data_IF_113291254359
#
_entry.id   IF_113291254359
#
_cell.length_a   1.000
_cell.length_b   1.000
_cell.length_c   1.000
_cell.angle_alpha   90.00
_cell.angle_beta   90.00
_cell.angle_gamma   90.00
#
_symmetry.space_group_name_H-M   'P 1'
#
loop_
_entity.id
_entity.type
_entity.pdbx_description
1 polymer ?
#
# COMPACT_ATOMS: atom_id res chain seq x y z
N UNK A 1 -10.39 -32.06 8.37
CA UNK A 1 -10.92 -31.45 10.13
C UNK A 1 -11.17 -30.28 9.19
N UNK A 2 -12.79 -29.91 8.69
CA UNK A 2 -12.90 -28.38 7.84
C UNK A 2 -12.67 -27.52 9.49
N UNK A 3 -12.10 -26.36 8.83
CA UNK A 3 -11.54 -25.26 9.99
C UNK A 3 -12.83 -23.90 9.75
N UNK A 4 -13.94 -24.61 11.02
CA UNK A 4 -14.86 -23.73 10.58
C UNK A 4 -14.19 -22.03 11.94
N UNK A 5 -15.02 -21.34 11.23
CA UNK A 5 -14.86 -20.00 11.82
C UNK A 5 -16.20 -19.60 12.34
N UNK A 6 -15.98 -18.84 13.95
CA UNK A 6 -16.83 -18.20 14.37
C UNK A 6 -16.81 -16.35 14.44
N UNK A 7 -17.49 -16.18 13.99
CA UNK A 7 -17.73 -14.63 13.67
C UNK A 7 -19.03 -14.18 14.29
N UNK A 8 -18.72 -13.11 15.82
CA UNK A 8 -19.46 -12.14 15.96
C UNK A 8 -20.01 -11.20 15.13
N UNK A 9 -21.25 -10.70 14.85
CA UNK A 9 -21.43 -9.12 14.24
C UNK A 9 -22.61 -8.53 14.90
N UNK A 10 -22.48 -7.26 14.58
CA UNK A 10 -23.28 -6.49 15.39
C UNK A 10 -23.76 -5.91 14.22
N UNK A 11 -25.13 -6.53 14.79
CA UNK A 11 -26.64 -6.03 13.13
C UNK A 11 -27.30 -5.24 13.30
N UNK A 12 -27.98 -4.48 12.95
CA UNK A 12 -28.40 -3.05 12.79
C UNK A 12 -30.04 -2.91 11.89
N UNK A 13 -30.80 -2.34 12.89
CA UNK A 13 -32.34 -2.55 12.12
C UNK A 13 -33.13 -3.58 12.33
N UNK A 14 -32.67 -4.49 13.63
CA UNK A 14 -33.74 -5.43 14.39
C UNK A 14 -34.10 -4.87 15.16
N UNK A 15 -35.66 -4.77 15.45
CA UNK A 15 -36.92 -4.61 16.21
C UNK A 15 -38.07 -5.60 17.18
N UNK A 16 -37.46 -7.05 16.72
CA UNK A 16 -38.54 -7.51 16.39
C UNK A 16 -37.60 -9.29 16.53
N UNK A 17 -38.62 -10.28 17.51
CA UNK A 17 -38.21 -11.68 16.98
C UNK A 17 -38.17 -12.49 15.40
N UNK A 18 -39.08 -11.98 14.68
CA UNK A 18 -39.57 -12.17 13.27
C UNK A 18 -38.10 -11.44 12.65
N UNK A 19 -37.64 -10.64 13.01
CA UNK A 19 -36.02 -9.85 12.45
C UNK A 19 -35.19 -10.70 12.12
N UNK A 20 -35.15 -11.07 13.58
CA UNK A 20 -33.90 -12.12 14.04
C UNK A 20 -34.06 -13.52 13.78
N UNK A 21 -35.24 -13.75 13.17
CA UNK A 21 -35.55 -15.10 12.59
C UNK A 21 -35.52 -15.07 10.68
N UNK A 22 -35.31 -13.78 10.25
CA UNK A 22 -35.47 -13.43 9.05
C UNK A 22 -33.87 -13.49 8.69
N UNK A 23 -33.02 -12.87 9.54
CA UNK A 23 -31.43 -12.88 8.75
C UNK A 23 -31.00 -14.37 9.61
N UNK A 24 -31.25 -14.72 10.49
CA UNK A 24 -31.44 -16.18 11.02
C UNK A 24 -31.42 -17.09 9.14
N UNK A 25 -32.55 -17.38 8.85
CA UNK A 25 -32.81 -17.89 8.28
C UNK A 25 -31.99 -17.35 6.52
N UNK A 26 -31.95 -16.26 6.49
CA UNK A 26 -31.27 -16.09 5.39
C UNK A 26 -29.71 -16.34 5.38
N UNK A 27 -28.97 -16.06 6.44
CA UNK A 27 -27.41 -17.02 6.91
C UNK A 27 -27.42 -18.84 6.84
N UNK A 28 -28.40 -18.90 7.19
CA UNK A 28 -28.71 -20.75 7.06
C UNK A 28 -29.16 -21.16 5.74
N UNK A 29 -29.69 -20.09 4.72
CA UNK A 29 -29.30 -20.85 3.01
C UNK A 29 -28.36 -20.52 2.66
N UNK A 30 -27.35 -20.00 3.32
CA UNK A 30 -25.45 -20.13 2.87
C UNK A 30 -24.78 -21.57 2.71
N UNK A 31 -24.71 -22.09 1.75
CA UNK A 31 -23.26 -23.01 1.82
C UNK A 31 -22.34 -22.88 2.63
N UNK A 32 -22.14 -23.81 3.10
CA UNK A 32 -20.92 -23.26 4.51
C UNK A 32 -21.24 -22.73 5.70
N UNK A 33 -22.44 -22.19 6.30
CA UNK A 33 -22.58 -21.55 7.27
C UNK A 33 -23.16 -23.10 8.10
N UNK A 34 -22.91 -23.39 8.89
CA UNK A 34 -23.03 -24.55 9.86
C UNK A 34 -24.18 -24.35 11.02
N UNK A 35 -23.85 -23.16 11.45
CA UNK A 35 -25.31 -22.48 12.54
C UNK A 35 -24.79 -21.01 12.46
N UNK A 36 -25.91 -20.53 12.69
CA UNK A 36 -26.58 -18.89 13.05
C UNK A 36 -27.26 -18.24 13.86
N UNK A 37 -26.69 -17.93 14.84
CA UNK A 37 -27.74 -17.42 16.20
C UNK A 37 -27.84 -16.14 16.29
N UNK A 38 -29.16 -15.42 16.28
CA UNK A 38 -29.32 -14.11 15.98
C UNK A 38 -30.04 -13.70 17.26
N UNK A 39 -29.56 -12.47 18.08
CA UNK A 39 -30.58 -12.19 18.98
C UNK A 39 -30.69 -10.66 18.90
N UNK A 40 -32.74 -10.20 18.75
CA UNK A 40 -32.71 -8.74 18.24
C UNK A 40 -32.54 -7.55 19.47
N UNK A 41 -32.33 -8.79 20.86
CA UNK A 41 -32.63 -7.78 22.12
C UNK A 41 -31.10 -7.35 22.66
N UNK A 42 -29.97 -7.93 21.84
CA UNK A 42 -28.55 -7.48 21.90
C UNK A 42 -27.82 -6.60 20.92
N UNK A 43 -29.31 -6.71 19.59
CA UNK A 43 -28.47 -6.60 18.57
C UNK A 43 -27.31 -7.30 17.36
N UNK A 44 -27.09 -8.39 18.32
CA UNK A 44 -26.15 -9.58 18.15
C UNK A 44 -26.14 -10.47 17.24
N UNK A 45 -25.47 -10.96 15.94
CA UNK A 45 -25.28 -12.31 15.16
C UNK A 45 -24.22 -13.21 15.80
N UNK A 46 -24.06 -14.15 15.87
CA UNK A 46 -23.12 -15.06 15.97
C UNK A 46 -23.33 -16.29 14.81
N UNK A 47 -22.15 -16.49 13.85
CA UNK A 47 -22.31 -17.47 12.86
C UNK A 47 -21.24 -17.93 12.26
N UNK A 48 -21.03 -19.20 12.55
CA UNK A 48 -20.20 -20.47 12.23
C UNK A 48 -20.07 -20.72 11.04
N UNK A 49 -19.33 -21.12 10.49
CA UNK A 49 -19.19 -20.84 8.99
C UNK A 49 -17.57 -21.73 8.33
N UNK A 50 -17.33 -22.23 7.44
CA UNK A 50 -16.38 -22.84 6.76
C UNK A 50 -16.13 -21.86 5.66
N UNK A 51 -14.82 -21.14 5.86
CA UNK A 51 -14.74 -19.88 4.99
C UNK A 51 -13.40 -20.51 3.71
N UNK A 52 -13.34 -21.81 3.57
CA UNK A 52 -13.62 -22.39 1.90
C UNK A 52 -14.44 -22.46 1.47
N UNK A 53 -15.59 -22.77 1.89
CA UNK A 53 -17.12 -22.43 1.60
C UNK A 53 -17.53 -21.48 1.12
N UNK A 54 -17.64 -20.81 2.15
CA UNK A 54 -18.46 -18.82 2.19
C UNK A 54 -17.51 -18.04 3.02
N UNK A 55 -17.19 -16.77 2.20
CA UNK A 55 -16.55 -15.97 2.84
C UNK A 55 -17.75 -14.22 4.10
N UNK A 56 -16.79 -14.15 4.54
CA UNK A 56 -17.62 -12.81 5.17
C UNK A 56 -18.03 -12.09 4.83
N UNK A 57 -17.83 -11.62 3.48
CA UNK A 57 -17.96 -10.59 2.90
C UNK A 57 -19.69 -10.79 2.52
N UNK A 58 -19.85 -12.71 1.83
CA UNK A 58 -20.84 -13.35 1.30
C UNK A 58 -22.04 -13.21 2.87
N UNK A 59 -21.46 -13.72 3.55
CA UNK A 59 -22.65 -13.47 4.70
C UNK A 59 -22.83 -12.15 5.42
N UNK A 60 -22.11 -10.89 5.23
CA UNK A 60 -22.69 -9.66 5.42
C UNK A 60 -23.47 -9.00 4.25
N UNK A 61 -23.27 -9.88 3.15
CA UNK A 61 -24.30 -9.23 1.94
C UNK A 61 -25.24 -10.07 2.10
N UNK A 62 -25.36 -11.31 2.68
CA UNK A 62 -26.98 -11.87 3.19
C UNK A 62 -27.43 -11.05 4.11
N UNK A 63 -27.53 -10.49 5.23
CA UNK A 63 -27.81 -9.49 6.06
C UNK A 63 -27.88 -8.88 5.45
N UNK A 64 -27.40 -8.26 4.53
CA UNK A 64 -27.48 -6.34 3.70
C UNK A 64 -29.30 -6.56 2.99
N UNK A 65 -28.89 -7.95 2.55
CA UNK A 65 -29.90 -8.26 1.41
C UNK A 65 -31.16 -8.92 1.73
N UNK A 66 -30.94 -8.89 3.23
CA UNK A 66 -32.43 -9.14 3.91
C UNK A 66 -33.10 -7.60 4.86
N UNK A 67 -32.85 -6.88 3.95
CA UNK A 67 -32.89 -5.53 4.75
C UNK A 67 -32.52 -4.79 6.00
N UNK A 68 -31.00 -5.52 6.33
CA UNK A 68 -30.57 -5.51 7.86
C UNK A 68 -28.98 -4.68 7.25
N UNK A 69 -28.14 -4.03 8.89
CA UNK A 69 -27.15 -3.73 8.52
C UNK A 69 -26.14 -4.28 9.40
N UNK A 70 -24.75 -4.14 8.77
CA UNK A 70 -23.91 -4.90 10.09
C UNK A 70 -22.76 -3.51 10.10
N UNK A 71 -22.72 -3.65 11.43
CA UNK A 71 -21.32 -2.59 11.89
C UNK A 71 -19.91 -2.95 11.44
N UNK A 72 -19.36 -2.32 10.20
CA UNK A 72 -18.48 -2.76 9.63
C UNK A 72 -17.08 -1.15 10.38
N UNK A 73 -15.91 -1.49 9.92
CA UNK A 73 -15.27 0.09 9.86
C UNK A 73 -14.00 -0.92 8.77
N UNK A 74 -13.94 0.71 8.60
CA UNK A 74 -12.99 0.41 6.89
C UNK A 74 -11.61 1.54 7.15
N UNK A 75 -10.25 0.75 7.26
CA UNK A 75 -9.30 1.32 7.79
C UNK A 75 -8.29 1.72 6.06
N UNK A 76 -7.60 2.41 6.32
CA UNK A 76 -6.59 2.64 5.12
C UNK A 76 -5.35 2.45 5.76
N UNK A 77 -4.53 1.45 4.94
CA UNK A 77 -3.06 0.87 5.48
C UNK A 77 -1.85 1.09 4.85
N UNK A 78 -1.22 1.78 4.39
CA UNK A 78 0.01 2.11 3.89
C UNK A 78 0.77 1.07 4.12
N UNK A 79 1.85 0.42 2.72
CA UNK A 79 2.45 -0.44 2.60
C UNK A 79 3.58 -0.08 2.43
N UNK A 80 4.68 -0.16 2.37
CA UNK A 80 5.93 -0.07 2.11
C UNK A 80 6.40 -1.36 1.37
N UNK A 81 7.27 -1.10 0.72
CA UNK A 81 7.99 -2.65 -0.23
C UNK A 81 6.60 -3.32 -1.35
N UNK A 82 5.30 -3.08 -1.88
CA UNK A 82 5.05 -3.44 -2.72
C UNK A 82 5.45 -2.92 -3.98
N UNK A 83 6.20 -3.69 -4.89
CA UNK A 83 7.20 -3.58 -5.79
C UNK A 83 6.51 -3.60 -7.29
N UNK A 84 4.94 -4.83 -7.27
CA UNK A 84 4.89 -5.16 -8.30
C UNK A 84 2.90 -5.34 -7.84
N UNK A 85 2.13 -5.50 -9.08
CA UNK A 85 0.60 -6.58 -9.17
C UNK A 85 0.36 -7.68 -8.01
N UNK A 86 1.50 -8.29 -8.32
CA UNK A 86 1.37 -9.50 -7.91
C UNK A 86 1.69 -9.88 -6.00
N UNK A 87 2.39 -8.32 -5.90
CA UNK A 87 2.55 -8.21 -4.50
C UNK A 87 1.19 -7.63 -3.19
N UNK A 88 0.22 -6.57 -4.14
CA UNK A 88 -0.61 -6.10 -4.08
C UNK A 88 -1.67 -7.36 -3.49
N UNK A 89 -2.02 -8.46 -4.84
CA UNK A 89 -2.56 -9.65 -4.45
C UNK A 89 -2.41 -10.27 -3.50
N UNK A 90 -0.49 -10.39 -3.33
CA UNK A 90 -0.90 -11.23 -1.97
C UNK A 90 -0.97 -10.78 -0.97
N UNK A 91 -1.12 -9.46 -0.64
CA UNK A 91 -1.61 -8.89 0.67
C UNK A 91 -3.34 -8.63 0.75
N UNK A 92 -3.84 -8.19 -0.35
CA UNK A 92 -5.08 -8.52 -0.38
C UNK A 92 -5.59 -9.97 0.15
N UNK A 93 -5.21 -11.42 -0.69
CA UNK A 93 -5.56 -12.38 -0.10
C UNK A 93 -5.19 -12.63 1.48
N UNK A 94 -4.12 -12.72 1.92
CA UNK A 94 -3.64 -12.37 3.45
C UNK A 94 -4.89 -11.60 4.14
N UNK A 95 -4.94 -10.73 3.88
CA UNK A 95 -5.85 -9.83 4.31
C UNK A 95 -7.12 -10.33 4.56
N UNK A 96 -8.13 -10.76 3.27
CA UNK A 96 -8.77 -11.08 3.34
C UNK A 96 -8.52 -12.54 3.74
N UNK A 97 -8.39 -13.42 4.18
CA UNK A 97 -7.99 -14.67 4.98
C UNK A 97 -7.89 -14.41 6.77
N UNK A 98 -7.70 -13.02 6.54
CA UNK A 98 -7.69 -12.89 8.22
C UNK A 98 -9.09 -12.79 8.40
N UNK A 99 -9.15 -13.65 10.24
CA UNK A 99 -10.73 -13.81 10.35
C UNK A 99 -11.17 -12.27 10.89
N UNK A 100 -12.40 -11.98 10.45
CA UNK A 100 -13.07 -10.68 10.59
C UNK A 100 -13.13 -9.41 9.76
N UNK A 101 -12.34 -9.82 8.78
CA UNK A 101 -11.92 -8.93 7.12
C UNK A 101 -13.50 -9.36 6.22
N UNK A 102 -14.03 -8.57 6.08
CA UNK A 102 -15.01 -8.48 5.03
C UNK A 102 -14.66 -8.58 3.79
N UNK A 103 -14.15 -7.08 3.62
CA UNK A 103 -13.03 -6.78 2.14
C UNK A 103 -11.97 -6.27 2.10
N UNK A 104 -11.25 -6.38 1.42
CA UNK A 104 -9.64 -5.76 1.30
C UNK A 104 -9.36 -5.60 -0.05
N UNK A 105 -8.73 -4.40 -0.20
CA UNK A 105 -8.67 -3.95 -1.82
C UNK A 105 -6.95 -3.15 -1.48
N UNK A 106 -6.19 -3.65 -1.96
CA UNK A 106 -4.61 -3.26 -2.39
C UNK A 106 -4.28 -2.29 -3.53
N UNK A 107 -4.10 -1.35 -3.74
CA UNK A 107 -3.80 -0.44 -4.33
C UNK A 107 -1.90 -0.40 -5.00
N UNK A 108 -1.39 -0.68 -5.51
CA UNK A 108 -0.29 -0.99 -6.19
C UNK A 108 0.26 0.78 -6.45
N UNK A 109 -0.56 0.92 -7.25
CA UNK A 109 -0.24 2.73 -7.33
C UNK A 109 0.14 3.62 -6.27
N UNK A 110 -0.86 3.68 -5.65
CA UNK A 110 -0.87 4.33 -4.50
C UNK A 110 -0.18 3.85 -3.24
N UNK A 111 0.23 2.38 -2.95
CA UNK A 111 1.10 1.68 -1.99
C UNK A 111 0.49 1.47 -0.47
N UNK A 112 -1.30 1.74 -0.59
CA UNK A 112 -2.53 1.34 0.42
C UNK A 112 -3.08 0.02 0.16
N UNK A 113 -3.80 -0.60 1.57
CA UNK A 113 -4.64 -1.46 1.31
C UNK A 113 -5.80 -0.82 2.16
N UNK A 114 -6.70 -0.66 1.19
CA UNK A 114 -8.23 -0.07 2.12
C UNK A 114 -8.61 -1.64 2.52
N UNK A 115 -9.05 -1.67 4.10
CA UNK A 115 -9.47 -3.19 4.43
C UNK A 115 -11.23 -2.83 5.25
N UNK A 116 -12.00 -3.08 4.78
CA UNK A 116 -13.18 -3.71 5.69
C UNK A 116 -13.49 -4.56 6.69
N UNK A 117 -13.26 -3.94 7.85
CA UNK A 117 -13.30 -5.28 9.14
C UNK A 117 -14.44 -5.16 9.70
N UNK A 118 -15.20 -6.11 10.76
CA UNK A 118 -15.62 -5.97 11.96
C UNK A 118 -15.23 -5.92 13.15
N UNK A 119 -15.15 -4.70 13.68
CA UNK A 119 -14.60 -4.01 15.25
C UNK A 119 -14.96 -5.64 16.26
N UNK A 120 -14.27 -6.12 16.77
CA UNK A 120 -14.16 -7.56 18.07
C UNK A 120 -14.23 -8.72 17.23
N UNK A 121 -14.22 -8.59 15.86
CA UNK A 121 -13.59 -9.89 15.27
C UNK A 121 -11.99 -9.83 14.72
N UNK A 122 -11.94 -8.67 14.09
CA UNK A 122 -10.75 -8.24 13.62
C UNK A 122 -10.49 -6.84 14.46
N UNK A 123 -8.86 -6.65 14.76
CA UNK A 123 -8.18 -5.50 15.07
C UNK A 123 -7.03 -4.81 13.90
N UNK A 124 -7.42 -4.00 13.83
CA UNK A 124 -6.14 -3.39 13.14
C UNK A 124 -4.97 -3.71 13.30
N UNK A 125 -4.60 -4.11 14.26
CA UNK A 125 -3.34 -5.17 14.83
C UNK A 125 -3.40 -6.24 14.40
N UNK A 126 -4.23 -7.18 13.90
CA UNK A 126 -4.54 -8.51 13.11
C UNK A 126 -4.13 -7.82 11.72
N UNK A 127 -4.76 -6.72 11.05
CA UNK A 127 -4.19 -6.26 10.10
C UNK A 127 -2.75 -6.12 9.84
N UNK A 128 -1.91 -5.74 10.99
CA UNK A 128 -0.79 -5.07 10.31
C UNK A 128 0.21 -6.46 10.43
N UNK A 129 -0.52 -7.56 11.15
CA UNK A 129 0.23 -8.97 11.30
C UNK A 129 0.30 -9.82 10.70
N UNK A 130 -1.43 -9.82 9.56
CA UNK A 130 -1.58 -10.64 8.61
C UNK A 130 -0.22 -9.60 7.41
N UNK A 131 -0.24 -8.48 6.84
CA UNK A 131 0.70 -7.87 5.75
C UNK A 131 2.10 -8.22 6.63
N UNK A 132 2.76 -8.35 7.98
CA UNK A 132 3.77 -8.86 8.20
C UNK A 132 4.45 -9.97 8.08
N UNK A 133 3.13 -11.07 8.12
CA UNK A 133 3.01 -12.05 7.69
C UNK A 133 3.10 -12.49 6.24
N UNK A 134 2.65 -11.83 5.65
CA UNK A 134 2.78 -11.58 4.05
C UNK A 134 4.39 -11.20 3.46
N UNK A 135 4.76 -11.17 4.41
CA UNK A 135 6.55 -10.62 4.37
C UNK A 135 6.78 -8.78 4.06
N UNK A 136 5.71 -8.47 4.18
CA UNK A 136 5.26 -6.64 4.21
C UNK A 136 5.54 -5.80 4.93
N UNK A 137 6.18 -4.42 4.82
CA UNK A 137 6.21 -3.51 5.91
C UNK A 137 4.68 -2.94 5.82
N UNK A 138 3.52 -3.13 6.95
CA UNK A 138 2.86 -1.61 6.78
C UNK A 138 3.62 -0.61 7.94
N UNK A 139 3.09 0.47 7.29
CA UNK A 139 3.30 1.74 8.52
C UNK A 139 2.18 2.04 9.34
N UNK A 140 2.55 1.76 10.22
CA UNK A 140 1.75 1.57 11.40
C UNK A 140 1.97 3.07 12.15
N UNK A 141 0.36 3.49 11.95
CA UNK A 141 0.43 4.89 12.96
C UNK A 141 0.46 4.87 14.03
N UNK A 142 0.90 5.84 14.63
CA UNK A 142 1.10 5.94 16.37
C UNK A 142 -0.15 6.18 17.03
N UNK A 143 -0.25 5.35 17.91
CA UNK A 143 -1.27 5.63 18.70
C UNK A 143 -1.39 6.95 19.18
N UNK A 144 -1.80 7.79 19.08
CA UNK A 144 -1.85 9.17 19.79
C UNK A 144 -3.66 9.03 19.54
N UNK A 145 -3.90 8.96 21.46
CA UNK A 145 -5.28 9.15 21.81
C UNK A 145 -5.70 10.70 20.71
N UNK A 146 -6.43 10.85 19.76
CA UNK A 146 -7.33 12.02 19.77
C UNK A 146 -7.05 12.00 18.49
N UNK A 147 -8.24 12.54 17.98
CA UNK A 147 -9.24 12.34 16.92
C UNK A 147 -8.62 13.59 15.82
N UNK A 148 -7.31 13.73 15.29
CA UNK A 148 -6.59 14.67 14.75
C UNK A 148 -5.84 13.98 13.14
N UNK A 149 -6.73 13.93 12.04
CA UNK A 149 -6.20 13.40 10.74
C UNK A 149 -5.17 13.35 10.66
N UNK A 150 -4.20 14.26 11.03
CA UNK A 150 -2.66 15.15 10.60
C UNK A 150 -1.61 13.67 11.15
N UNK A 151 -1.62 13.54 11.94
CA UNK A 151 -0.75 12.35 12.44
C UNK A 151 -0.41 11.28 11.63
N UNK A 152 -1.69 10.55 10.89
CA UNK A 152 -1.61 9.41 10.41
C UNK A 152 -0.95 10.17 9.16
N UNK A 153 -1.07 11.10 8.49
CA UNK A 153 -0.70 11.55 6.76
C UNK A 153 0.81 11.90 7.44
N UNK A 154 1.42 12.10 7.98
CA UNK A 154 2.72 12.47 8.27
C UNK A 154 3.58 11.34 8.89
N UNK A 155 3.17 10.32 9.25
CA UNK A 155 3.76 9.05 9.45
C UNK A 155 3.62 8.30 7.91
N UNK A 156 2.90 8.57 7.41
CA UNK A 156 3.22 7.89 6.02
C UNK A 156 3.82 8.39 4.87
N UNK A 157 3.65 10.35 4.74
CA UNK A 157 5.02 10.94 4.35
C UNK A 157 6.45 10.62 5.14
N UNK A 158 6.83 10.64 6.20
CA UNK A 158 8.08 10.14 6.46
C UNK A 158 8.49 9.08 6.05
N UNK A 159 7.65 8.52 6.10
CA UNK A 159 7.97 6.37 5.43
C UNK A 159 8.43 6.45 3.89
N UNK A 160 7.57 7.23 3.27
CA UNK A 160 7.87 7.64 1.71
C UNK A 160 9.03 8.41 1.56
N UNK A 161 9.24 9.44 2.04
CA UNK A 161 11.01 9.91 2.36
C UNK A 161 11.48 9.20 2.29
N UNK A 162 11.82 8.13 4.08
CA UNK A 162 12.72 7.61 3.96
C UNK A 162 13.15 6.27 2.88
N UNK A 163 11.87 5.77 2.36
CA UNK A 163 12.00 4.60 1.20
C UNK A 163 12.35 5.49 0.15
N UNK A 164 11.98 6.99 -0.70
CA UNK A 164 12.89 7.61 -1.26
C UNK A 164 14.83 7.68 -1.29
N UNK A 165 14.85 8.11 0.25
CA UNK A 165 16.11 8.49 0.30
C UNK A 165 16.81 7.15 0.32
N UNK A 166 16.42 5.93 0.90
CA UNK A 166 17.14 4.64 0.63
C UNK A 166 17.46 4.29 -0.64
N UNK A 167 16.39 4.06 -1.66
CA UNK A 167 16.68 3.69 -3.13
C UNK A 167 17.63 4.75 -3.84
N UNK A 168 17.44 6.14 -3.34
CA UNK A 168 18.26 7.18 -3.73
C UNK A 168 19.96 6.59 -3.29
N UNK A 169 20.06 6.27 -2.19
CA UNK A 169 21.59 5.92 -1.52
C UNK A 169 21.86 4.65 -2.47
N UNK A 170 20.61 3.42 -2.55
CA UNK A 170 21.33 2.38 -3.20
C UNK A 170 21.75 2.51 -4.54
N UNK A 171 21.08 3.45 -5.17
CA UNK A 171 21.10 3.35 -6.70
C UNK A 171 22.31 3.99 -6.93
N UNK A 172 23.14 5.03 -6.41
CA UNK A 172 23.91 5.82 -6.25
C UNK A 172 25.27 5.72 -5.64
N UNK A 173 25.23 4.15 -4.59
CA UNK A 173 26.23 3.28 -4.13
C UNK A 173 26.17 2.43 -5.22
N UNK A 174 25.23 1.86 -6.05
CA UNK A 174 25.45 0.99 -6.97
C UNK A 174 25.90 1.75 -8.65
N UNK A 175 25.82 2.88 -8.95
CA UNK A 175 25.78 3.18 -10.08
C UNK A 175 27.40 3.77 -10.05
N UNK A 176 27.78 3.89 -8.48
CA UNK A 176 29.31 4.19 -8.41
C UNK A 176 30.34 3.37 -8.84
N UNK A 177 30.09 2.33 -8.73
CA UNK A 177 30.34 0.83 -8.74
C UNK A 177 30.48 -0.12 -10.05
N UNK A 178 29.19 0.11 -10.78
CA UNK A 178 28.44 -0.03 -11.69
C UNK A 178 29.30 0.71 -13.02
N UNK A 179 29.51 2.25 -12.67
CA UNK A 179 30.11 2.70 -13.81
C UNK A 179 31.51 2.48 -14.43
N UNK A 180 32.64 1.83 -13.99
CA UNK A 180 33.66 1.31 -14.19
C UNK A 180 33.47 0.22 -15.13
N UNK A 181 32.17 -1.06 -14.43
CA UNK A 181 32.26 -2.12 -15.43
C UNK A 181 31.33 -2.05 -16.08
N UNK A 182 30.39 -0.66 -16.85
CA UNK A 182 29.64 0.02 -18.35
C UNK A 182 30.93 0.29 -19.15
N UNK A 183 31.46 1.22 -18.51
CA UNK A 183 32.92 1.17 -19.43
C UNK A 183 33.22 0.06 -20.24
N UNK A 184 34.14 -0.83 -19.47
CA UNK A 184 34.22 -2.12 -19.71
C UNK A 184 33.44 -2.98 -20.69
N UNK A 185 32.07 -2.78 -20.18
CA UNK A 185 31.25 -3.12 -21.27
C UNK A 185 31.00 -3.04 -22.84
N UNK A 186 31.47 -1.87 -22.55
CA UNK A 186 31.61 -0.93 -24.25
C UNK A 186 32.33 -1.08 -24.85
N UNK A 187 33.58 -0.85 -24.22
CA UNK A 187 34.41 -1.20 -24.64
C UNK A 187 34.37 -2.37 -25.35
N UNK A 188 34.34 -3.63 -24.73
CA UNK A 188 34.15 -4.93 -25.33
C UNK A 188 32.91 -5.36 -25.77
N UNK A 189 31.89 -4.75 -26.10
CA UNK A 189 30.73 -4.36 -27.09
C UNK A 189 31.39 -4.04 -28.01
N UNK A 190 31.70 -2.37 -28.34
CA UNK A 190 31.77 -1.69 -29.33
C UNK A 190 33.06 -1.40 -30.28
N UNK A 191 34.70 -2.19 -29.22
CA UNK A 191 35.77 -1.95 -29.82
C UNK A 191 36.03 -3.36 -29.87
N UNK A 192 35.87 -4.46 -29.73
CA UNK A 192 36.01 -5.96 -29.56
C UNK A 192 36.18 -6.64 -28.58
N UNK A 193 37.35 -5.60 -27.89
CA UNK A 193 37.95 -5.98 -26.43
C UNK A 193 39.35 -5.40 -26.96
N UNK A 194 40.10 -5.23 -26.22
CA UNK A 194 41.69 -4.84 -26.51
C UNK A 194 42.57 -3.62 -26.79
N UNK A 195 41.57 -2.57 -25.98
CA UNK A 195 41.57 -0.99 -26.19
C UNK A 195 42.33 -0.95 -24.58
N UNK A 196 41.71 -2.05 -23.18
CA UNK A 196 42.00 -1.95 -22.41
C UNK A 196 43.04 -3.32 -22.06
N UNK A 197 43.66 -3.00 -20.78
CA UNK A 197 44.91 -4.59 -20.63
C UNK A 197 44.17 -5.33 -19.94
N UNK A 198 44.86 -6.86 -20.21
CA UNK A 198 44.03 -7.58 -19.78
C UNK A 198 44.73 -7.21 -18.06
N UNK A 199 45.43 -6.82 -18.18
CA UNK A 199 46.11 -6.80 -16.76
C UNK A 199 45.98 -5.33 -15.72
N UNK A 200 44.97 -4.64 -15.11
CA UNK A 200 45.48 -3.88 -14.41
C UNK A 200 45.83 -3.71 -12.82
N UNK A 201 46.83 -2.78 -12.90
CA UNK A 201 47.86 -2.92 -11.71
C UNK A 201 48.60 -4.02 -11.05
N UNK A 202 48.61 -5.04 -12.47
CA UNK A 202 48.89 -6.67 -12.38
C UNK A 202 47.97 -7.62 -12.07
N UNK A 203 46.65 -7.32 -11.63
CA UNK A 203 45.41 -8.22 -11.33
C UNK A 203 44.62 -8.51 -12.57
N UNK A 204 44.45 -9.27 -12.93
CA UNK A 204 43.78 -9.98 -13.80
C UNK A 204 42.02 -9.09 -13.72
N UNK A 205 41.63 -8.45 -15.42
CA UNK A 205 40.01 -7.91 -14.85
C UNK A 205 39.15 -9.20 -14.22
N UNK A 206 38.60 -9.84 -14.55
CA UNK A 206 38.45 -10.85 -13.77
C UNK A 206 38.00 -10.58 -12.59
N UNK A 207 39.41 -10.32 -11.88
CA UNK A 207 39.17 -10.14 -10.07
C UNK A 207 38.33 -8.58 -9.79
N UNK A 208 38.85 -7.79 -10.47
CA UNK A 208 38.44 -6.65 -10.31
C UNK A 208 36.96 -6.06 -10.67
N UNK A 209 36.37 -6.77 -12.01
CA UNK A 209 35.09 -7.05 -12.33
C UNK A 209 34.51 -7.88 -11.02
N UNK A 210 34.95 -8.76 -10.40
CA UNK A 210 34.64 -9.82 -9.42
C UNK A 210 34.20 -8.56 -7.93
N UNK A 211 35.42 -7.83 -7.34
CA UNK A 211 35.73 -6.97 -6.51
C UNK A 211 34.84 -5.60 -6.18
N UNK A 212 34.37 -5.17 -7.68
CA UNK A 212 33.02 -4.17 -8.02
C UNK A 212 31.95 -5.08 -7.72
N UNK A 213 31.79 -5.91 -8.78
CA UNK A 213 30.37 -6.56 -8.43
C UNK A 213 29.89 -7.00 -7.18
N UNK A 214 30.91 -7.56 -6.30
CA UNK A 214 30.19 -8.00 -5.13
C UNK A 214 29.43 -7.50 -4.09
N UNK A 215 29.92 -6.01 -4.16
CA UNK A 215 28.84 -5.11 -3.31
C UNK A 215 28.16 -5.07 -3.14
N UNK A 216 27.94 -5.01 -5.12
CA UNK A 216 26.85 -4.45 -5.58
C UNK A 216 25.73 -5.76 -5.27
N UNK A 217 25.98 -6.66 -5.41
CA UNK A 217 25.02 -8.09 -5.36
C UNK A 217 24.76 -7.94 -4.17
N UNK A 218 25.60 -7.86 -3.25
CA UNK A 218 25.41 -7.79 -2.08
C UNK A 218 24.45 -7.27 -1.45
N UNK A 219 24.41 -5.91 -1.41
CA UNK A 219 24.06 -4.28 -1.62
C UNK A 219 22.77 -4.31 -1.89
N UNK A 220 22.25 -4.49 -3.00
CA UNK A 220 21.19 -4.28 -3.87
C UNK A 220 20.75 -5.40 -4.48
N UNK A 221 21.10 -6.95 -4.26
CA UNK A 221 20.59 -7.88 -4.06
C UNK A 221 19.86 -8.36 -3.22
N UNK A 222 20.04 -7.62 -1.89
CA UNK A 222 19.23 -7.90 -0.30
C UNK A 222 17.80 -8.08 -0.53
N UNK A 223 17.23 -6.98 -0.83
CA UNK A 223 15.96 -7.03 -0.94
C UNK A 223 15.03 -7.93 -2.31
N UNK A 224 15.83 -7.76 -2.77
CA UNK A 224 14.97 -9.25 -3.91
C UNK A 224 15.03 -11.14 -3.18
N UNK A 225 16.00 -10.67 -3.03
CA UNK A 225 16.71 -12.26 -2.60
C UNK A 225 15.91 -12.38 -1.01
N UNK A 226 15.38 -11.29 -0.22
CA UNK A 226 14.46 -11.42 0.80
C UNK A 226 12.87 -11.35 0.41
N UNK A 227 12.28 -10.75 -0.45
CA UNK A 227 11.06 -10.96 -1.45
C UNK A 227 11.23 -12.30 -1.66
N UNK A 228 12.17 -12.68 -2.80
CA UNK A 228 11.97 -14.03 -2.90
C UNK A 228 11.54 -15.17 -2.51
N UNK A 229 12.38 -14.88 -1.48
CA UNK A 229 12.44 -16.26 -0.01
C UNK A 229 10.97 -16.30 0.51
N UNK A 230 10.15 -14.62 0.73
CA UNK A 230 8.63 -14.55 1.61
C UNK A 230 7.87 -14.63 0.06
N UNK A 231 8.33 -14.50 -1.27
CA UNK A 231 7.06 -15.24 -1.99
C UNK A 231 7.08 -16.88 -2.69
N UNK A 232 8.52 -16.91 -2.44
CA UNK A 232 8.15 -18.84 -2.79
C UNK A 232 8.17 -19.90 -1.26
N UNK A 233 8.54 -19.13 -0.20
CA UNK A 233 8.59 -19.94 1.05
C UNK A 233 7.08 -20.04 1.59
N UNK A 234 7.34 -18.59 2.13
CA UNK A 234 5.95 -18.24 2.68
C UNK A 234 4.55 -17.95 1.87
N UNK A 235 4.71 -17.59 0.89
CA UNK A 235 3.02 -17.62 -0.02
C UNK A 235 2.86 -18.42 -0.94
N UNK A 236 4.06 -19.66 -1.45
CA UNK A 236 3.86 -20.50 -2.42
C UNK A 236 3.71 -19.57 -4.13
N UNK A 237 4.15 -18.53 -3.59
CA UNK A 237 4.13 -17.57 -5.43
C UNK A 237 5.46 -17.11 -5.88
N UNK A 238 5.21 -16.87 -7.08
CA UNK A 238 6.25 -16.33 -7.90
C UNK A 238 6.51 -14.84 -8.04
N UNK A 239 7.09 -13.86 -8.08
CA UNK A 239 6.97 -12.44 -8.27
C UNK A 239 8.18 -11.66 -8.98
N UNK A 240 8.31 -10.65 -9.33
CA UNK A 240 9.33 -10.52 -10.56
C UNK A 240 10.77 -10.29 -9.54
N UNK A 241 10.80 -10.08 -8.36
CA UNK A 241 11.83 -10.25 -7.36
C UNK A 241 12.54 -11.39 -7.58
N UNK A 242 11.90 -13.09 -7.22
CA UNK A 242 12.49 -13.90 -7.80
C UNK A 242 12.77 -14.06 -9.25
N UNK A 243 12.44 -13.72 -9.98
CA UNK A 243 13.46 -13.84 -11.03
C UNK A 243 14.80 -12.45 -12.02
N UNK A 244 14.48 -11.55 -11.15
CA UNK A 244 15.44 -10.71 -10.97
C UNK A 244 17.04 -11.36 -10.12
N UNK A 245 16.24 -11.79 -8.84
CA UNK A 245 17.29 -12.63 -7.60
C UNK A 245 17.84 -14.16 -8.62
N UNK A 246 17.07 -14.75 -9.16
CA UNK A 246 17.38 -16.00 -9.97
C UNK A 246 18.68 -15.88 -11.18
N UNK A 247 18.16 -14.55 -12.28
CA UNK A 247 18.95 -14.16 -13.24
C UNK A 247 20.23 -13.57 -12.56
N UNK A 248 20.22 -12.64 -12.18
CA UNK A 248 21.58 -11.59 -11.45
C UNK A 248 22.25 -12.88 -10.32
N UNK A 249 22.37 -13.71 -10.13
CA UNK A 249 22.84 -14.49 -9.14
C UNK A 249 23.26 -15.71 -9.89
N UNK A 250 22.41 -16.16 -11.04
CA UNK A 250 23.02 -16.81 -12.16
C UNK A 250 24.11 -16.44 -13.04
N UNK A 251 23.98 -15.35 -13.23
CA UNK A 251 25.08 -14.76 -14.12
C UNK A 251 26.64 -14.69 -12.86
N UNK A 252 26.23 -14.01 -11.84
CA UNK A 252 26.99 -13.94 -10.54
C UNK A 252 27.93 -15.12 -10.11
N UNK A 253 27.20 -16.38 -9.93
CA UNK A 253 27.99 -17.73 -9.51
C UNK A 253 28.43 -18.33 -10.44
N UNK A 254 28.19 -17.81 -11.76
CA UNK A 254 28.13 -18.46 -12.99
C UNK A 254 29.69 -17.79 -13.17
N UNK A 255 29.81 -16.61 -13.07
CA UNK A 255 31.41 -15.92 -13.49
C UNK A 255 32.28 -16.26 -12.65
N UNK A 256 31.84 -16.65 -11.15
CA UNK A 256 32.96 -16.97 -10.02
C UNK A 256 33.44 -18.29 -10.13
N UNK A 257 32.49 -19.29 -11.21
CA UNK A 257 33.05 -20.17 -11.51
C UNK A 257 34.04 -20.58 -12.73
N UNK A 258 33.89 -19.50 -13.21
CA UNK A 258 34.72 -19.15 -14.82
C UNK A 258 35.88 -18.79 -13.81
N UNK A 259 35.70 -17.62 -13.51
CA UNK A 259 36.90 -16.88 -12.62
C UNK A 259 38.04 -17.79 -12.05
N UNK A 260 37.24 -18.58 -11.11
CA UNK A 260 38.17 -19.89 -10.47
C UNK A 260 38.08 -20.91 -11.02
N UNK A 261 38.64 -21.26 -12.68
CA UNK A 261 39.27 -21.61 -13.64
C UNK A 261 38.21 -23.33 -13.52
N UNK A 262 36.88 -23.34 -13.12
CA UNK A 262 36.26 -24.70 -13.00
C UNK A 262 35.37 -25.33 -13.99
N UNK A 263 34.85 -23.85 -14.66
CA UNK A 263 34.25 -23.95 -15.83
C UNK A 263 35.01 -22.82 -17.19
N UNK A 264 35.08 -23.39 -18.02
CA UNK A 264 35.67 -22.66 -19.48
C UNK A 264 33.97 -21.81 -19.77
N UNK A 265 34.33 -20.21 -19.96
CA UNK A 265 33.11 -19.31 -20.11
C UNK A 265 33.85 -17.69 -20.36
N UNK A 266 32.75 -17.01 -20.65
CA UNK A 266 32.60 -15.55 -20.20
C UNK A 266 32.55 -15.20 -19.17
N UNK A 267 33.20 -13.62 -18.92
CA UNK A 267 32.50 -13.43 -17.40
C UNK A 267 31.25 -12.45 -17.90
N UNK A 268 30.25 -12.04 -16.54
CA UNK A 268 29.09 -11.86 -16.85
C UNK A 268 29.19 -10.73 -15.82
N UNK A 269 30.16 -10.40 -14.62
CA UNK A 269 29.86 -9.59 -13.66
C UNK A 269 29.43 -8.02 -13.39
N UNK A 270 29.77 -7.78 -14.37
CA UNK A 270 29.13 -5.92 -15.38
C UNK A 270 27.72 -6.83 -15.26
N UNK A 271 26.96 -7.55 -16.33
CA UNK A 271 25.70 -7.93 -16.61
C UNK A 271 25.06 -7.63 -15.58
N UNK A 272 25.31 -8.80 -14.28
CA UNK A 272 24.78 -9.20 -13.06
C UNK A 272 24.73 -7.97 -12.14
N UNK A 273 25.69 -6.85 -12.30
CA UNK A 273 25.66 -5.19 -11.07
C UNK A 273 24.69 -4.85 -12.09
N UNK A 274 24.86 -4.16 -13.44
CA UNK A 274 23.80 -3.83 -14.27
C UNK A 274 22.26 -3.89 -14.24
N UNK A 275 21.79 -4.67 -14.10
CA UNK A 275 20.54 -5.38 -14.09
C UNK A 275 20.14 -5.18 -12.53
N UNK A 276 20.87 -5.35 -11.30
CA UNK A 276 20.27 -5.08 -10.06
C UNK A 276 20.61 -2.85 -10.23
N UNK A 277 21.39 -2.50 -10.95
CA UNK A 277 21.43 -1.05 -10.68
C UNK A 277 20.18 -0.22 -11.57
N UNK A 278 20.37 -0.90 -12.89
CA UNK A 278 18.95 -0.38 -13.74
C UNK A 278 17.73 -0.75 -12.84
N UNK A 279 17.70 -1.85 -12.22
CA UNK A 279 16.17 -2.12 -11.54
C UNK A 279 16.15 -1.30 -10.16
N UNK A 280 16.97 -0.80 -9.51
CA UNK A 280 16.99 0.05 -8.37
C UNK A 280 17.14 1.14 -8.56
N UNK A 281 17.42 1.60 -9.93
CA UNK A 281 17.08 3.15 -10.53
C UNK A 281 15.82 2.87 -10.48
N UNK A 282 15.36 1.98 -12.10
CA UNK A 282 13.76 1.43 -11.85
C UNK A 282 12.71 1.74 -10.60
N UNK A 283 13.33 1.43 -9.67
CA UNK A 283 12.57 1.67 -8.18
C UNK A 283 12.49 3.00 -7.38
N UNK A 284 13.59 2.99 -7.77
CA UNK A 284 13.96 4.78 -7.47
C UNK A 284 12.89 6.18 -8.09
N UNK A 285 12.85 5.92 -9.65
CA UNK A 285 11.97 6.65 -10.29
C UNK A 285 10.27 6.51 -10.10
N UNK A 286 9.97 5.58 -9.67
CA UNK A 286 9.02 4.91 -9.43
C UNK A 286 8.18 5.88 -8.03
N UNK A 287 9.21 5.33 -7.05
CA UNK A 287 8.72 5.62 -5.71
C UNK A 287 8.64 6.99 -5.91
N UNK A 288 10.05 8.10 -6.44
CA UNK A 288 9.49 9.30 -6.77
C UNK A 288 8.25 9.46 -7.40
N UNK A 289 8.13 8.92 -8.45
CA UNK A 289 6.84 9.30 -9.36
C UNK A 289 5.42 9.04 -8.66
N UNK A 290 5.51 7.86 -7.76
CA UNK A 290 3.99 8.30 -6.94
C UNK A 290 4.08 9.01 -5.85
N UNK A 291 5.26 9.56 -5.08
CA UNK A 291 5.06 10.30 -4.66
C UNK A 291 4.54 11.69 -5.10
N UNK A 292 4.94 12.13 -6.32
CA UNK A 292 4.62 13.53 -6.70
C UNK A 292 2.85 13.52 -7.25
N UNK A 293 2.84 12.42 -7.53
CA UNK A 293 0.88 12.09 -7.76
C UNK A 293 0.06 11.93 -6.53
N UNK A 294 0.68 11.58 -5.62
CA UNK A 294 -0.30 11.52 -4.02
C UNK A 294 -0.11 13.16 -3.73
N UNK A 295 0.89 14.30 -3.53
CA UNK A 295 0.93 15.24 -3.57
C UNK A 295 0.05 16.29 -4.26
N UNK A 296 -0.13 15.79 -5.55
CA UNK A 296 -0.16 16.37 -6.55
C UNK A 296 -2.63 16.56 -5.98
N UNK A 297 -3.09 15.04 -5.67
CA UNK A 297 -4.01 14.75 -5.34
C UNK A 297 -4.37 15.36 -3.74
N UNK A 298 -3.13 15.19 -3.36
CA UNK A 298 -3.60 15.61 -1.96
C UNK A 298 -3.77 17.25 -1.61
N UNK A 299 -3.31 17.90 -2.91
CA UNK A 299 -3.22 19.37 -2.61
C UNK A 299 -4.98 19.90 -3.35
N UNK A 300 -5.26 18.84 -3.62
CA UNK A 300 -6.88 19.02 -4.40
C UNK A 300 -7.49 18.36 -3.24
N UNK A 301 -7.49 18.01 -2.21
CA UNK A 301 -8.32 17.20 -0.95
C UNK A 301 -7.60 18.75 -0.06
N UNK A 302 -6.76 19.43 0.30
CA UNK A 302 -6.20 20.44 0.69
C UNK A 302 -6.92 21.32 0.96
N UNK A 303 -7.67 21.83 -0.42
CA UNK A 303 -8.89 22.93 -0.66
C UNK A 303 -10.05 23.17 -0.33
N UNK A 304 -10.63 21.80 0.02
CA UNK A 304 -11.53 21.54 1.05
C UNK A 304 -11.61 22.41 2.29
N UNK A 305 -12.33 23.14 2.62
CA UNK A 305 -12.94 23.55 4.02
C UNK A 305 -12.97 22.79 5.22
N UNK A 306 -11.90 22.56 6.48
CA UNK A 306 -12.23 21.58 7.42
C UNK A 306 -13.78 22.53 8.31
N UNK A 307 -13.84 23.57 8.49
CA UNK A 307 -14.36 24.18 9.03
C UNK A 307 -15.13 25.41 8.73
N UNK A 308 -16.36 25.90 9.13
CA UNK A 308 -17.53 26.86 8.91
C UNK A 308 -17.70 27.97 9.53
N UNK A 309 -17.22 29.44 9.23
CA UNK A 309 -17.55 30.27 10.66
C UNK A 309 -19.22 30.54 10.38
N UNK A 310 -20.24 30.06 11.42
CA UNK A 310 -21.81 30.41 11.10
C UNK A 310 -21.81 31.53 12.06
N UNK A 311 -22.50 32.57 11.94
CA UNK A 311 -23.62 33.52 12.02
C UNK A 311 -24.68 32.76 12.96
N UNK A 312 -24.86 33.21 14.31
CA UNK A 312 -25.99 32.68 15.47
C UNK A 312 -26.99 34.04 14.86
N UNK A 313 -27.99 33.52 15.49
CA UNK A 313 -29.65 34.59 15.53
C UNK A 313 -29.16 35.75 16.38
N UNK A 314 -28.37 35.86 17.29
CA UNK A 314 -27.61 36.68 18.33
C UNK A 314 -26.62 37.97 17.58
N UNK A 315 -26.15 37.72 16.35
CA UNK A 315 -25.00 37.98 15.71
C UNK A 315 -24.08 37.66 16.29
N UNK A 316 -23.64 36.56 17.13
CA UNK A 316 -22.41 35.98 17.09
C UNK A 316 -21.76 35.34 16.39
N UNK A 317 -20.62 35.55 15.91
CA UNK A 317 -19.60 34.31 14.73
C UNK A 317 -19.32 32.81 16.01
N UNK A 318 -19.48 31.76 15.10
CA UNK A 318 -18.62 30.82 16.02
C UNK A 318 -17.93 29.72 14.92
N UNK A 319 -17.07 29.52 14.69
CA UNK A 319 -15.96 28.19 14.42
C UNK A 319 -16.91 27.17 14.29
N UNK A 320 -17.47 26.28 13.29
CA UNK A 320 -17.71 24.64 13.29
C UNK A 320 -17.19 23.94 12.73
N UNK A 321 -16.89 22.53 12.91
CA UNK A 321 -16.83 21.74 12.07
C UNK A 321 -17.79 21.52 10.45
N UNK A 322 -17.30 21.50 9.65
CA UNK A 322 -18.33 21.46 8.04
C UNK A 322 -19.05 20.24 8.35
N UNK A 323 -18.80 19.29 8.77
CA UNK A 323 -20.34 18.26 9.12
C UNK A 323 -21.10 18.59 10.18
N UNK A 324 -20.60 19.53 10.86
CA UNK A 324 -21.87 20.45 11.55
C UNK A 324 -23.03 20.92 11.06
N UNK A 325 -22.58 21.57 9.88
CA UNK A 325 -23.24 22.78 9.19
C UNK A 325 -25.11 22.02 8.53
N UNK A 326 -25.25 22.96 9.22
CA UNK A 326 -27.03 22.54 8.49
C UNK A 326 -27.86 23.43 7.44
N UNK A 327 -28.71 22.70 6.46
CA UNK A 327 -29.28 23.41 5.75
C UNK A 327 -29.80 24.65 6.39
N UNK A 328 -29.91 25.62 6.03
CA UNK A 328 -29.97 27.06 6.50
C UNK A 328 -29.40 27.90 7.60
N UNK A 329 -28.05 27.49 7.54
CA UNK A 329 -27.13 28.24 8.73
C UNK A 329 -26.62 29.26 7.66
N UNK A 330 -26.05 30.25 8.15
CA UNK A 330 -25.55 31.57 7.79
C UNK A 330 -24.64 31.59 7.87
N UNK A 331 -23.73 31.46 6.99
CA UNK A 331 -22.08 31.41 6.70
C UNK A 331 -21.37 33.17 6.82
N UNK A 332 -20.13 33.10 7.62
CA UNK A 332 -19.54 34.03 6.94
C UNK A 332 -18.22 33.75 6.21
N UNK A 333 -17.85 34.46 5.37
CA UNK A 333 -16.64 34.19 4.22
C UNK A 333 -16.12 35.31 4.14
N UNK A 334 -15.03 35.19 4.96
CA UNK A 334 -13.82 36.45 4.84
C UNK A 334 -13.04 36.38 3.48
N UNK A 335 -12.66 37.66 2.90
CA UNK A 335 -11.19 37.65 1.98
C UNK A 335 -9.97 36.88 2.30
N UNK A 336 -9.92 35.98 1.59
CA UNK A 336 -8.81 34.89 1.32
C UNK A 336 -9.12 33.57 1.93
N UNK A 337 -10.26 33.10 2.64
CA UNK A 337 -10.92 32.35 3.56
C UNK A 337 -11.84 31.60 2.12
N UNK A 338 -11.85 30.38 2.25
CA UNK A 338 -12.65 29.08 1.37
C UNK A 338 -13.78 29.35 1.67
N UNK A 339 -15.05 28.93 0.73
CA UNK A 339 -16.06 28.72 0.69
C UNK A 339 -16.25 27.19 1.48
N UNK A 340 -17.40 26.97 2.11
CA UNK A 340 -17.11 25.89 3.09
C UNK A 340 -17.93 24.79 2.47
N UNK A 341 -19.33 25.07 1.80
CA UNK A 341 -20.03 24.66 1.02
C UNK A 341 -20.96 24.97 0.17
N UNK A 342 -21.59 24.46 -0.53
CA UNK A 342 -22.52 25.06 -1.61
C UNK A 342 -23.18 26.07 -0.74
N UNK A 343 -23.94 27.36 -1.19
CA UNK A 343 -25.14 28.15 -0.63
C UNK A 343 -25.35 29.09 -1.52
N UNK A 344 -26.27 30.17 -0.50
CA UNK A 344 -26.50 31.73 -1.65
C UNK A 344 -26.38 32.85 -1.27
N UNK A 345 -25.60 34.01 -1.74
CA UNK A 345 -24.71 34.86 -1.07
C UNK A 345 -26.43 35.63 -0.57
N UNK A 346 -26.47 36.26 0.74
CA UNK A 346 -27.36 37.15 1.16
C UNK A 346 -26.82 38.13 1.19
N UNK A 347 -25.76 38.71 1.55
CA UNK A 347 -25.16 39.73 1.56
C UNK A 347 -23.20 40.02 1.10
N UNK A 348 -23.41 41.29 0.27
CA UNK A 348 -21.88 41.36 0.41
C UNK A 348 -21.75 41.21 -1.10
N UNK A 349 -20.03 41.47 -1.39
CA UNK A 349 -20.04 41.29 -3.08
C UNK A 349 -18.52 41.02 -2.52
N UNK A 350 -17.90 39.80 -3.11
CA UNK A 350 -16.08 39.82 -3.46
C UNK A 350 -16.18 38.95 -4.85
N UNK A 351 -14.62 39.19 -5.64
CA UNK A 351 -14.39 38.25 -6.00
C UNK A 351 -13.99 36.57 -5.75
N UNK A 352 -14.54 35.77 -6.46
CA UNK A 352 -14.08 34.54 -5.85
C UNK A 352 -12.66 33.95 -7.00
N UNK A 353 -11.84 32.98 -6.65
CA UNK A 353 -11.04 32.30 -7.33
C UNK A 353 -11.54 30.85 -7.88
N UNK A 354 -11.68 31.18 -9.36
CA UNK A 354 -12.58 29.79 -9.64
C UNK A 354 -11.71 28.63 -10.41
N UNK A 355 -10.71 29.19 -10.47
CA UNK A 355 -9.54 28.34 -11.38
C UNK A 355 -9.37 26.84 -11.43
N UNK A 356 -9.81 26.31 -10.42
CA UNK A 356 -9.51 24.78 -10.15
C UNK A 356 -11.21 24.38 -10.65
N UNK A 357 -11.87 24.86 -10.56
CA UNK A 357 -12.97 24.54 -11.49
C UNK A 357 -13.12 24.40 -13.16
N UNK A 358 -12.80 26.08 -13.09
CA UNK A 358 -12.75 26.34 -14.71
C UNK A 358 -11.37 26.68 -15.43
N UNK A 359 -10.45 26.11 -14.67
CA UNK A 359 -8.83 26.85 -15.22
C UNK A 359 -8.60 27.91 -15.73
N UNK A 360 -9.33 29.05 -15.34
CA UNK A 360 -8.87 30.27 -15.37
C UNK A 360 -8.55 30.82 -14.33
N UNK A 361 -7.20 31.97 -14.46
CA UNK A 361 -6.32 32.40 -13.52
C UNK A 361 -7.24 33.47 -13.00
N UNK A 362 -8.63 34.13 -13.11
CA UNK A 362 -8.75 35.53 -12.84
C UNK A 362 -10.05 35.64 -12.26
N UNK A 363 -10.80 35.91 -11.69
CA UNK A 363 -11.68 35.71 -10.98
C UNK A 363 -12.91 36.66 -11.60
#
# INVERSE_FOLDING_TARGET
>A
MTDTHTTRLDITGMSCANCSATVGDALETLDGVSEATVNFATDEGTVEYDPDAVSLREVVAAIEDAGYGVVTETVTIAITDLSCANCADTNEAALEATPGVVDAAVNYATDEAQVTYVPGAASVADLYDAIENAGYSPVREGRGESGDGDSGTDARDAAREAEIRKQRRLTLFGAALAAPLLVFLVEKLLLGGGVLPDRVFGIEFGWIEFLLATPVQAALGRPFYRNSYNAIVKNGRTNMDVLIALGSSTAYVYSVAVLLGLIAGGLYFDTAALILVFITLGNYLEARSKGQAGEALRSLLEMEAETATVVREDGSEEEIPLEDVRVGDRMRVRPGEKIPTDGVVVDGQSAVDESMVTGESVP
#
